data_IF_018324442280
#
_entry.id   IF_018324442280
#
_cell.length_a   1.000
_cell.length_b   1.000
_cell.length_c   1.000
_cell.angle_alpha   90.00
_cell.angle_beta   90.00
_cell.angle_gamma   90.00
#
_symmetry.space_group_name_H-M   'P 1'
#
loop_
_entity.id
_entity.type
_entity.pdbx_description
1 polymer ?
#
# COMPACT_ATOMS: atom_id res chain seq x y z
N UNK A 1 -30.52 -21.30 21.07
CA UNK A 1 -29.89 -22.16 21.46
C UNK A 1 -28.71 -22.90 20.59
N UNK A 2 -26.94 -22.80 20.99
CA UNK A 2 -26.67 -22.58 21.88
C UNK A 2 -25.55 -21.70 21.71
N UNK A 3 -25.19 -20.21 23.08
CA UNK A 3 -24.35 -19.89 22.88
C UNK A 3 -22.62 -20.72 23.29
N UNK A 4 -21.80 -20.62 23.06
CA UNK A 4 -20.51 -21.17 23.43
C UNK A 4 -19.37 -19.60 23.23
N UNK A 5 -19.43 -18.74 24.42
CA UNK A 5 -18.07 -17.86 25.19
C UNK A 5 -17.23 -18.39 25.36
N UNK A 6 -15.63 -18.00 24.66
CA UNK A 6 -14.16 -18.51 25.24
C UNK A 6 -13.46 -17.48 25.24
N UNK A 7 -13.60 -17.43 26.96
CA UNK A 7 -12.67 -16.22 27.53
C UNK A 7 -11.32 -16.69 27.16
N UNK A 8 -9.97 -16.20 26.56
CA UNK A 8 -9.18 -16.21 26.39
C UNK A 8 -8.18 -15.39 26.96
N UNK A 9 -7.72 -14.84 28.44
CA UNK A 9 -6.95 -14.40 29.26
C UNK A 9 -5.63 -14.63 28.53
N UNK A 10 -5.47 -12.97 27.96
CA UNK A 10 -3.67 -12.76 27.62
C UNK A 10 -3.17 -12.30 28.63
N UNK A 11 -1.73 -13.07 29.20
CA UNK A 11 -0.96 -12.87 30.21
C UNK A 11 0.03 -11.66 30.14
N UNK A 12 -0.08 -9.95 29.99
CA UNK A 12 1.34 -9.02 29.56
C UNK A 12 1.98 -9.35 30.33
N UNK A 13 3.44 -9.59 29.64
CA UNK A 13 4.76 -9.61 30.52
C UNK A 13 5.72 -8.33 30.10
N UNK A 14 5.53 -7.55 31.10
CA UNK A 14 6.08 -6.40 30.50
C UNK A 14 7.93 -6.43 31.12
N UNK A 15 8.62 -6.27 30.32
CA UNK A 15 9.87 -6.19 30.18
C UNK A 15 10.53 -4.96 30.03
N UNK A 16 11.17 -4.13 31.31
CA UNK A 16 11.92 -2.65 31.27
C UNK A 16 13.37 -2.86 31.35
N UNK A 17 14.31 -2.27 30.63
CA UNK A 17 15.16 -2.32 30.76
C UNK A 17 16.39 -2.20 29.34
N UNK A 18 17.59 -1.59 29.06
CA UNK A 18 18.06 0.02 29.91
C UNK A 18 19.26 0.12 28.66
N UNK A 19 19.35 1.66 29.62
CA UNK A 19 20.65 2.13 29.35
C UNK A 19 22.25 2.03 28.34
N UNK A 20 21.80 2.92 27.74
CA UNK A 20 23.61 3.48 27.72
C UNK A 20 24.72 2.35 26.95
N UNK A 21 25.28 3.14 25.39
CA UNK A 21 26.80 3.52 25.10
C UNK A 21 27.32 4.12 24.31
N UNK A 22 28.34 5.12 25.15
CA UNK A 22 28.55 6.44 24.54
C UNK A 22 30.01 6.53 23.28
N UNK A 23 29.72 7.12 22.23
CA UNK A 23 30.90 7.82 21.89
C UNK A 23 31.81 7.21 21.31
N UNK A 24 32.21 7.65 20.08
CA UNK A 24 33.14 8.23 19.52
C UNK A 24 33.47 8.33 17.80
N UNK A 25 34.01 9.42 17.51
CA UNK A 25 33.97 9.81 15.91
C UNK A 25 35.01 9.03 15.04
N UNK A 26 34.60 8.45 14.08
CA UNK A 26 35.94 8.38 12.36
C UNK A 26 35.08 9.24 11.41
N UNK A 27 36.07 10.18 11.33
CA UNK A 27 36.58 10.54 9.92
C UNK A 27 36.83 9.93 9.15
N UNK A 28 35.74 9.37 7.66
CA UNK A 28 36.50 9.01 6.77
C UNK A 28 35.53 9.29 5.72
N UNK A 29 36.50 10.50 4.98
CA UNK A 29 36.02 11.26 3.75
C UNK A 29 36.26 10.12 2.97
N UNK A 30 35.29 9.64 2.12
CA UNK A 30 34.92 9.10 1.24
C UNK A 30 33.65 9.27 0.54
N UNK A 31 33.33 10.55 -0.70
CA UNK A 31 32.24 10.76 -1.56
C UNK A 31 32.22 9.70 -2.60
N UNK A 32 31.18 8.48 -2.27
CA UNK A 32 30.94 8.16 -3.62
C UNK A 32 30.09 9.61 -4.13
N UNK A 33 30.33 9.83 -5.38
CA UNK A 33 29.00 10.76 -6.02
C UNK A 33 27.98 10.09 -6.42
N UNK A 34 27.17 9.75 -5.41
CA UNK A 34 25.36 9.63 -6.21
C UNK A 34 24.89 10.85 -6.84
N UNK A 35 25.64 10.22 -7.85
CA UNK A 35 24.97 10.54 -8.91
C UNK A 35 23.46 9.84 -9.11
N UNK A 36 22.17 9.87 -7.76
CA UNK A 36 21.05 9.85 -8.50
C UNK A 36 20.56 10.61 -8.98
N UNK A 37 20.61 10.20 -10.68
CA UNK A 37 19.87 10.26 -11.80
C UNK A 37 18.27 9.49 -11.27
N UNK A 38 17.94 11.12 -10.74
CA UNK A 38 16.49 11.44 -10.97
C UNK A 38 16.39 10.78 -12.40
N UNK A 39 15.59 9.59 -12.77
CA UNK A 39 15.14 9.37 -13.66
C UNK A 39 13.41 9.21 -13.40
N UNK A 40 13.27 10.70 -13.26
CA UNK A 40 11.90 11.42 -13.82
C UNK A 40 11.56 10.81 -15.03
N UNK A 41 11.96 9.49 -15.55
CA UNK A 41 10.99 8.98 -16.86
C UNK A 41 9.49 9.15 -16.15
N UNK A 42 8.62 10.13 -17.16
CA UNK A 42 7.08 10.11 -16.79
C UNK A 42 6.81 8.77 -17.39
N UNK A 43 7.03 7.38 -16.43
CA UNK A 43 6.17 6.62 -16.94
C UNK A 43 5.28 6.99 -17.01
N UNK A 44 4.05 6.72 -18.18
CA UNK A 44 2.84 6.88 -18.05
C UNK A 44 2.06 5.96 -17.56
N UNK A 45 1.01 6.71 -16.45
CA UNK A 45 0.60 6.16 -16.03
C UNK A 45 -0.33 4.92 -16.10
N UNK A 46 -0.52 3.77 -15.85
CA UNK A 46 -1.72 2.72 -16.22
C UNK A 46 -2.87 3.39 -15.89
N UNK A 47 -3.49 4.23 -16.14
CA UNK A 47 -4.03 5.61 -15.91
C UNK A 47 -5.93 4.92 -16.28
N UNK A 48 -5.95 4.27 -17.52
CA UNK A 48 -7.26 3.88 -17.69
C UNK A 48 -7.41 2.23 -18.56
N UNK A 49 -7.14 1.28 -17.47
CA UNK A 49 -7.23 -0.22 -17.69
C UNK A 49 -8.62 -0.98 -16.66
N UNK A 50 -8.77 -1.82 -17.19
CA UNK A 50 -9.93 -2.50 -16.47
C UNK A 50 -9.09 -2.58 -15.05
N UNK A 51 -8.37 -3.34 -14.78
CA UNK A 51 -7.87 -3.48 -13.48
C UNK A 51 -8.33 -2.66 -12.43
N UNK A 52 -7.53 -1.12 -12.79
CA UNK A 52 -7.57 -0.16 -12.52
C UNK A 52 -8.61 0.58 -12.34
N UNK A 53 -9.58 0.34 -12.93
CA UNK A 53 -11.46 0.55 -12.74
C UNK A 53 -11.92 -0.37 -11.58
N UNK A 54 -11.50 -1.52 -11.34
CA UNK A 54 -11.75 -2.94 -10.27
C UNK A 54 -10.62 -1.96 -8.79
N UNK A 55 -9.68 -2.39 -8.86
CA UNK A 55 -8.78 -1.47 -7.66
C UNK A 55 -10.06 0.15 -7.09
N UNK A 56 -9.97 0.64 -8.03
CA UNK A 56 -10.64 1.79 -7.34
C UNK A 56 -11.95 1.19 -7.06
N UNK A 57 -12.46 0.89 -7.28
CA UNK A 57 -13.61 0.14 -6.92
C UNK A 57 -13.87 -0.31 -5.46
N UNK A 58 -12.42 -1.11 -5.66
CA UNK A 58 -12.21 -1.87 -4.45
C UNK A 58 -11.96 -0.84 -3.05
N UNK A 59 -11.32 0.26 -3.48
CA UNK A 59 -10.65 1.06 -2.51
C UNK A 59 -11.75 1.69 -2.13
N UNK A 60 -12.85 1.88 -2.94
CA UNK A 60 -14.06 3.50 -2.76
C UNK A 60 -15.05 1.84 -1.49
N UNK A 61 -15.37 0.85 -1.82
CA UNK A 61 -15.58 -0.49 -1.18
C UNK A 61 -15.03 -0.22 0.56
N UNK A 62 -14.24 -0.40 0.17
CA UNK A 62 -13.27 0.17 1.58
C UNK A 62 -13.22 1.14 2.18
N UNK A 63 -13.76 2.19 1.71
CA UNK A 63 -13.95 3.91 1.90
C UNK A 63 -15.09 4.03 2.93
N UNK A 64 -15.86 2.85 2.09
CA UNK A 64 -17.44 2.50 2.79
C UNK A 64 -17.55 1.94 4.01
N UNK A 65 -16.67 1.15 4.25
CA UNK A 65 -16.57 0.22 5.48
C UNK A 65 -17.19 -1.25 4.69
N UNK A 66 -17.44 -1.22 3.30
CA UNK A 66 -17.76 -2.68 2.77
C UNK A 66 -16.55 -3.45 2.34
N UNK A 67 -16.18 -4.53 3.35
CA UNK A 67 -15.04 -5.18 3.40
C UNK A 67 -15.56 -6.34 2.31
N UNK A 68 -16.69 -6.77 2.44
CA UNK A 68 -16.33 -8.02 1.47
C UNK A 68 -16.88 -7.86 0.10
N UNK A 69 -17.52 -6.52 -0.25
CA UNK A 69 -17.29 -5.90 -1.75
C UNK A 69 -16.03 -5.53 -1.86
N UNK A 70 -15.23 -4.85 -1.04
CA UNK A 70 -13.35 -4.52 -1.20
C UNK A 70 -12.85 -5.98 -1.70
N UNK A 71 -12.81 -7.50 -1.29
CA UNK A 71 -12.29 -8.31 -1.39
C UNK A 71 -12.83 -9.02 -3.19
N UNK A 72 -14.29 -9.05 -3.01
CA UNK A 72 -14.69 -9.08 -4.62
C UNK A 72 -14.05 -8.93 -5.81
N UNK A 73 -13.91 -7.22 -5.50
CA UNK A 73 -13.51 -5.93 -6.13
C UNK A 73 -11.71 -6.62 -6.57
N UNK A 74 -10.99 -6.55 -5.57
CA UNK A 74 -9.33 -6.95 -5.97
C UNK A 74 -9.55 -8.17 -6.25
N UNK A 75 -10.31 -9.67 -6.09
CA UNK A 75 -10.31 -10.80 -6.97
C UNK A 75 -10.84 -10.92 -8.07
N UNK A 76 -11.27 -9.59 -8.28
CA UNK A 76 -11.96 -9.51 -9.96
C UNK A 76 -11.04 -8.81 -10.68
N UNK A 77 -10.05 -7.81 -9.75
CA UNK A 77 -8.85 -6.99 -10.34
C UNK A 77 -7.86 -8.27 -10.79
N UNK A 78 -7.71 -8.84 -9.71
CA UNK A 78 -6.30 -9.79 -10.01
C UNK A 78 -5.70 -10.45 -11.34
N UNK A 79 -6.98 -10.98 -12.53
CA UNK A 79 -6.74 -11.92 -13.50
C UNK A 79 -6.21 -10.93 -14.48
N UNK A 80 -6.82 -9.50 -14.43
CA UNK A 80 -7.30 -8.16 -15.44
C UNK A 80 -5.56 -7.54 -15.29
N UNK A 81 -4.93 -7.56 -14.14
CA UNK A 81 -3.68 -7.34 -13.81
C UNK A 81 -2.67 -8.15 -14.13
N UNK A 82 -3.03 -9.73 -14.03
CA UNK A 82 -2.02 -10.55 -14.38
C UNK A 82 -2.10 -10.88 -16.06
N UNK A 83 -2.94 -10.17 -17.04
CA UNK A 83 -3.07 -10.07 -18.30
C UNK A 83 -2.23 -9.01 -18.96
N UNK A 84 -2.24 -7.83 -17.90
CA UNK A 84 -1.94 -6.83 -18.38
C UNK A 84 -0.12 -6.81 -17.81
N UNK A 85 0.46 -7.60 -17.15
CA UNK A 85 1.73 -7.81 -16.79
C UNK A 85 2.17 -7.93 -17.71
N UNK A 86 2.95 -6.94 -17.83
CA UNK A 86 4.02 -6.97 -19.44
C UNK A 86 5.68 -7.14 -18.95
N UNK A 87 6.02 -7.65 -17.50
CA UNK A 87 7.08 -8.12 -17.08
C UNK A 87 7.76 -6.87 -16.49
N UNK A 88 7.47 -5.72 -16.53
CA UNK A 88 7.95 -4.02 -15.77
C UNK A 88 7.68 -4.85 -14.36
N UNK A 89 9.01 -3.79 -13.44
CA UNK A 89 8.47 -3.63 -12.22
C UNK A 89 7.45 -3.37 -11.74
N UNK A 90 6.41 -2.41 -12.66
CA UNK A 90 5.49 -1.29 -12.17
C UNK A 90 4.60 -2.40 -12.26
N UNK A 91 4.47 -3.30 -13.35
CA UNK A 91 2.98 -4.21 -13.37
C UNK A 91 3.46 -5.30 -12.38
N UNK A 92 4.12 -5.75 -12.13
CA UNK A 92 4.46 -6.95 -11.11
C UNK A 92 3.95 -6.77 -9.89
N UNK A 93 4.67 -4.92 -9.40
CA UNK A 93 4.23 -4.70 -8.59
C UNK A 93 2.46 -4.39 -7.85
N UNK A 94 1.40 -4.06 -9.34
CA UNK A 94 0.28 -3.78 -9.41
C UNK A 94 0.04 -5.61 -9.00
N UNK A 95 0.03 -7.05 -9.55
CA UNK A 95 0.23 -7.84 -8.75
C UNK A 95 -0.09 -8.21 -8.20
N UNK A 96 1.34 -7.95 -7.36
CA UNK A 96 1.63 -8.41 -6.44
C UNK A 96 0.29 -7.60 -5.01
N UNK A 97 0.49 -6.32 -5.46
CA UNK A 97 -0.64 -5.62 -4.81
C UNK A 97 -1.88 -5.70 -4.35
N UNK A 98 -2.35 -6.25 -5.72
CA UNK A 98 -3.72 -6.67 -6.15
C UNK A 98 -4.47 -7.97 -5.44
N UNK A 99 -3.00 -8.92 -5.65
CA UNK A 99 -3.09 -9.98 -5.08
C UNK A 99 -2.84 -10.26 -3.11
N UNK A 100 -2.35 -9.18 -2.73
CA UNK A 100 -2.48 -9.27 -1.14
C UNK A 100 -3.82 -8.61 -0.85
N UNK A 101 -4.38 -7.75 -1.59
CA UNK A 101 -6.12 -7.30 -1.11
C UNK A 101 -6.66 -8.72 -1.70
N UNK A 102 -6.78 -9.07 -2.49
CA UNK A 102 -7.56 -10.44 -2.48
C UNK A 102 -7.58 -11.23 -2.06
N UNK A 103 -6.11 -11.38 -1.21
CA UNK A 103 -6.16 -12.89 -0.30
C UNK A 103 -6.21 -12.37 1.30
N UNK A 104 -6.86 -11.38 1.36
CA UNK A 104 -7.17 -10.86 2.59
C UNK A 104 -8.93 -11.37 2.83
N UNK A 105 -9.14 -12.06 3.98
CA UNK A 105 -10.44 -11.69 4.65
C UNK A 105 -10.54 -10.18 5.24
N UNK A 106 -11.89 -10.20 4.60
CA UNK A 106 -12.63 -9.37 4.82
C UNK A 106 -12.88 -8.57 6.35
N UNK A 107 -12.93 -9.59 6.70
CA UNK A 107 -12.63 -8.80 8.75
C UNK A 107 -11.55 -8.29 9.34
N UNK A 108 -9.71 -9.01 8.38
CA UNK A 108 -8.71 -8.54 8.71
C UNK A 108 -8.78 -7.31 8.07
N UNK A 109 -9.01 -6.63 7.12
CA UNK A 109 -8.89 -5.14 6.54
C UNK A 109 -9.19 -3.92 7.58
N UNK A 110 -9.72 -4.18 7.83
CA UNK A 110 -9.47 -2.86 9.33
C UNK A 110 -8.43 -2.84 10.14
N UNK A 111 -7.95 -4.20 10.57
CA UNK A 111 -6.50 -4.30 11.32
C UNK A 111 -5.38 -4.12 10.48
N UNK A 112 -5.49 -4.71 8.97
CA UNK A 112 -4.27 -4.73 8.36
C UNK A 112 -4.10 -3.22 7.78
N UNK A 113 -5.17 -2.11 7.64
CA UNK A 113 -5.03 -1.50 7.41
C UNK A 113 -4.31 -0.33 8.33
N UNK A 114 -4.83 -0.84 9.89
CA UNK A 114 -4.26 -0.13 10.62
C UNK A 114 -2.93 -0.15 11.03
N UNK A 115 -2.30 -1.66 11.00
CA UNK A 115 -1.17 -1.91 11.25
C UNK A 115 -0.03 -2.85 10.55
N UNK A 116 -0.77 -3.04 9.21
CA UNK A 116 0.05 -4.25 8.66
C UNK A 116 1.23 -2.78 7.66
N UNK A 117 2.24 -3.30 7.55
CA UNK A 117 2.93 -2.37 6.84
C UNK A 117 3.36 -2.86 5.17
N UNK A 118 3.09 -4.19 5.11
CA UNK A 118 2.87 -4.55 3.64
C UNK A 118 1.38 -3.79 3.19
N UNK A 119 0.55 -3.53 3.95
CA UNK A 119 -0.87 -3.03 3.51
C UNK A 119 -0.85 -1.82 3.01
N UNK A 120 0.17 -0.91 3.92
CA UNK A 120 0.52 0.49 3.90
C UNK A 120 1.77 0.83 2.58
N UNK A 121 2.69 -0.68 2.40
CA UNK A 121 3.73 -0.18 0.76
C UNK A 121 2.50 -0.65 -0.33
N UNK A 122 1.12 -1.38 -0.18
CA UNK A 122 0.28 -1.82 -1.84
C UNK A 122 -0.78 -0.89 -1.34
N UNK A 123 -1.28 -0.19 -0.35
CA UNK A 123 -2.14 1.30 -0.35
C UNK A 123 -0.97 2.19 -1.88
N UNK A 124 -0.07 2.36 -1.47
CA UNK A 124 1.15 3.59 -2.10
C UNK A 124 1.00 3.29 -3.51
N UNK A 125 1.64 2.00 -3.40
CA UNK A 125 1.37 1.60 -5.09
C UNK A 125 -0.04 1.56 -5.86
N UNK A 126 -1.14 0.67 -5.13
CA UNK A 126 -2.27 1.08 -5.85
C UNK A 126 -2.88 2.59 -6.14
N UNK A 127 -2.57 3.32 -5.06
CA UNK A 127 -3.15 4.81 -5.55
C UNK A 127 -2.03 5.72 -6.02
N UNK A 128 -0.90 5.27 -6.38
CA UNK A 128 0.18 5.49 -7.49
C UNK A 128 -0.12 5.28 -8.69
N UNK A 129 -0.36 4.53 -8.70
CA UNK A 129 -0.43 3.59 -10.31
C UNK A 129 -2.11 3.52 -11.18
N UNK A 130 -3.18 3.68 -10.11
CA UNK A 130 -4.69 3.86 -9.92
C UNK A 130 -5.28 4.96 -10.38
N UNK A 131 -4.72 6.10 -10.33
CA UNK A 131 -5.03 7.40 -10.60
C UNK A 131 -5.80 7.74 -11.43
N UNK A 132 -7.14 8.42 -11.20
CA UNK A 132 -7.87 8.51 -12.62
C UNK A 132 -7.31 9.55 -13.26
N UNK A 133 -7.42 9.38 -15.08
CA UNK A 133 -6.77 10.44 -15.35
C UNK A 133 -7.88 12.09 -15.61
N UNK A 134 -7.49 13.15 -15.48
CA UNK A 134 -8.27 14.35 -15.35
C UNK A 134 -8.64 14.44 -13.56
N UNK A 135 -7.91 13.82 -12.60
CA UNK A 135 -7.70 14.22 -11.36
C UNK A 135 -6.75 15.51 -11.20
N UNK A 136 -6.75 16.21 -11.93
CA UNK A 136 -5.55 17.54 -11.96
C UNK A 136 -6.01 17.84 -10.29
N UNK A 137 -4.99 17.76 -9.23
CA UNK A 137 -5.80 18.33 -8.18
C UNK A 137 -4.83 20.03 -8.23
N UNK A 138 -6.60 20.90 -8.31
CA UNK A 138 -6.29 22.37 -8.27
C UNK A 138 -4.76 22.80 -8.01
N UNK A 139 -3.91 23.39 -8.55
CA UNK A 139 -2.63 23.69 -8.29
C UNK A 139 -3.42 24.85 -7.54
N UNK A 140 -2.13 24.64 -5.63
CA UNK A 140 -2.42 25.39 -5.13
C UNK A 140 -2.37 26.87 -5.97
N UNK A 141 -2.99 28.01 -5.81
CA UNK A 141 -2.84 29.37 -6.10
C UNK A 141 -1.73 29.68 -5.15
N UNK A 142 -0.37 29.64 -5.86
CA UNK A 142 1.26 30.43 -5.22
C UNK A 142 0.60 31.62 -4.62
N UNK A 143 0.70 32.24 -3.42
CA UNK A 143 -0.10 33.14 -2.46
C UNK A 143 1.71 34.06 -3.41
N UNK A 144 1.44 34.74 -4.20
CA UNK A 144 2.75 36.08 -4.97
C UNK A 144 2.45 37.25 -3.80
N UNK A 145 3.61 37.04 -3.12
CA UNK A 145 4.00 37.77 -2.22
C UNK A 145 4.55 39.34 -2.64
#
# INVERSE_FOLDING_TARGET
MRTLIATTAFVVAALAGGCTGASEPRESDARPSAETSESSGAETPVVDSEACEEVRTGIDAFNLGDFDETVERFEAALPLAEEQDDGSTRARELVEAVRYYAELDAEAYPEAARTSPEFAKYKAITLGQCVPVGSDAPESPGTDV
#
